data_IF_975544227002
#
_entry.id   IF_975544227002
#
_cell.length_a   1.000
_cell.length_b   1.000
_cell.length_c   1.000
_cell.angle_alpha   90.00
_cell.angle_beta   90.00
_cell.angle_gamma   90.00
#
_symmetry.space_group_name_H-M   'P 1'
#
loop_
_entity.id
_entity.type
_entity.pdbx_description
1 polymer ?
#
# COMPACT_ATOMS: atom_id res chain seq x y z
N UNK A 1 -22.04 -5.21 71.64
CA UNK A 1 -21.12 -6.37 71.83
C UNK A 1 -21.30 -6.87 70.71
N UNK A 2 -20.46 -7.46 69.77
CA UNK A 2 -21.07 -8.20 68.86
C UNK A 2 -19.06 -8.63 67.78
N UNK A 3 -18.98 -10.05 68.73
CA UNK A 3 -17.62 -10.18 68.21
C UNK A 3 -17.81 -12.15 67.17
N UNK A 4 -18.10 -11.57 66.22
CA UNK A 4 -18.37 -12.87 65.46
C UNK A 4 -18.33 -12.85 63.83
N UNK A 5 -17.63 -11.26 63.60
CA UNK A 5 -18.06 -11.53 62.17
C UNK A 5 -16.87 -11.27 61.24
N UNK A 6 -15.57 -12.22 61.79
CA UNK A 6 -14.59 -11.69 61.43
C UNK A 6 -13.93 -12.86 60.82
N UNK A 7 -14.97 -14.09 60.90
CA UNK A 7 -14.23 -15.10 60.28
C UNK A 7 -15.37 -15.62 59.05
N UNK A 8 -16.79 -15.53 58.65
CA UNK A 8 -17.35 -15.13 58.22
C UNK A 8 -16.93 -14.75 56.65
N UNK A 9 -16.21 -13.50 56.89
CA UNK A 9 -15.82 -12.75 55.42
C UNK A 9 -14.54 -13.73 55.08
N UNK A 10 -13.62 -14.00 55.94
CA UNK A 10 -12.55 -15.18 55.33
C UNK A 10 -12.56 -16.24 54.72
N UNK A 11 -13.88 -16.96 55.19
CA UNK A 11 -14.17 -18.35 54.46
C UNK A 11 -14.91 -18.46 52.90
N UNK A 12 -15.43 -17.09 52.71
CA UNK A 12 -16.11 -16.12 51.24
C UNK A 12 -14.75 -16.23 50.61
N UNK A 13 -14.00 -15.64 50.78
CA UNK A 13 -12.59 -15.15 50.07
C UNK A 13 -11.91 -16.26 49.13
N UNK A 14 -11.45 -17.26 49.88
CA UNK A 14 -11.20 -18.75 49.66
C UNK A 14 -11.95 -19.36 48.33
N UNK A 15 -13.17 -19.37 48.15
CA UNK A 15 -14.11 -20.23 47.19
C UNK A 15 -14.15 -18.85 45.65
N UNK A 16 -13.37 -17.99 45.99
CA UNK A 16 -13.35 -17.61 44.38
C UNK A 16 -11.77 -17.74 43.37
N UNK A 17 -10.84 -18.01 44.12
CA UNK A 17 -9.94 -18.44 43.47
C UNK A 17 -9.59 -19.90 43.11
N UNK A 18 -10.92 -20.81 42.75
CA UNK A 18 -11.19 -21.83 41.85
C UNK A 18 -11.09 -21.98 40.58
N UNK A 19 -12.01 -20.82 40.04
CA UNK A 19 -12.68 -20.66 38.56
C UNK A 19 -12.35 -19.95 38.20
N UNK A 20 -10.87 -19.18 37.68
CA UNK A 20 -9.39 -18.83 36.95
C UNK A 20 -8.97 -19.78 36.38
N UNK A 21 -9.18 -21.09 36.01
CA UNK A 21 -8.12 -21.82 35.76
C UNK A 21 -8.74 -22.58 34.49
N UNK A 22 -9.59 -21.68 33.42
CA UNK A 22 -10.00 -22.07 32.63
C UNK A 22 -9.16 -21.54 31.41
N UNK A 23 -8.37 -22.72 30.91
CA UNK A 23 -7.27 -21.92 30.13
C UNK A 23 -7.03 -20.92 29.24
N UNK A 24 -6.49 -19.85 29.39
CA UNK A 24 -5.79 -19.09 28.72
C UNK A 24 -5.17 -20.07 27.15
N UNK A 25 -5.39 -20.84 26.60
CA UNK A 25 -4.95 -20.93 25.18
C UNK A 25 -4.56 -19.38 24.37
N UNK A 26 -3.48 -19.18 24.89
CA UNK A 26 -2.43 -18.19 24.43
C UNK A 26 -2.38 -18.70 22.84
N UNK A 27 -3.41 -17.46 21.91
CA UNK A 27 -2.95 -18.01 20.29
C UNK A 27 -1.51 -18.21 20.42
N UNK A 28 -0.99 -19.23 19.63
CA UNK A 28 0.93 -18.48 19.43
C UNK A 28 0.41 -18.14 18.48
N UNK A 29 0.57 -16.55 18.11
CA UNK A 29 0.23 -15.89 17.07
C UNK A 29 1.97 -15.75 16.38
N UNK A 30 1.81 -17.24 15.08
CA UNK A 30 3.12 -17.57 14.60
C UNK A 30 3.41 -16.61 13.51
N UNK A 31 3.62 -15.37 13.29
CA UNK A 31 4.20 -14.81 12.96
C UNK A 31 4.73 -15.68 11.61
N UNK A 32 3.88 -15.07 10.37
CA UNK A 32 4.39 -15.19 9.26
C UNK A 32 6.02 -15.21 8.85
N UNK A 33 7.01 -15.84 8.40
CA UNK A 33 8.45 -15.81 7.70
C UNK A 33 8.21 -14.42 7.10
N UNK A 34 8.86 -13.81 7.26
CA UNK A 34 8.85 -12.28 6.49
C UNK A 34 7.84 -11.35 7.08
N UNK A 35 7.62 -11.42 8.02
CA UNK A 35 6.41 -10.16 8.28
C UNK A 35 6.87 -8.91 8.39
N UNK A 36 8.26 -8.92 9.14
CA UNK A 36 9.01 -7.45 9.44
C UNK A 36 9.15 -6.63 8.03
N UNK A 37 9.82 -7.36 6.87
CA UNK A 37 10.16 -7.49 5.84
C UNK A 37 8.69 -6.63 5.22
N UNK A 38 7.67 -7.32 5.41
CA UNK A 38 6.40 -6.70 4.50
C UNK A 38 6.36 -5.31 4.54
N UNK A 39 6.33 -5.64 6.11
CA UNK A 39 5.71 -4.23 6.90
C UNK A 39 6.68 -3.11 6.45
N UNK A 40 8.15 -2.99 6.31
CA UNK A 40 8.60 -2.41 6.32
C UNK A 40 8.59 -1.65 4.58
N UNK A 41 8.61 -2.40 3.50
CA UNK A 41 8.28 -2.38 2.15
C UNK A 41 7.08 -1.64 2.17
N UNK A 42 5.80 -1.83 2.84
CA UNK A 42 4.62 -1.26 2.85
C UNK A 42 4.85 0.36 3.17
N UNK A 43 5.57 0.56 4.20
CA UNK A 43 6.04 1.88 4.59
C UNK A 43 6.76 2.43 3.54
N UNK A 44 7.73 2.02 2.93
CA UNK A 44 8.44 2.62 1.85
C UNK A 44 7.22 2.87 0.79
N UNK A 45 6.57 1.99 0.78
CA UNK A 45 5.51 2.37 -0.25
C UNK A 45 4.39 3.40 -0.18
N UNK A 46 3.80 3.70 1.16
CA UNK A 46 3.15 4.61 1.76
C UNK A 46 3.38 6.16 1.74
N UNK A 47 5.14 5.98 2.13
CA UNK A 47 5.83 6.88 1.81
C UNK A 47 5.93 7.94 0.53
N UNK A 48 5.80 6.97 -0.45
CA UNK A 48 6.48 6.81 -2.04
C UNK A 48 4.98 7.55 -2.30
N UNK A 49 3.72 6.72 -1.93
CA UNK A 49 2.52 7.22 -2.31
C UNK A 49 2.15 8.91 -1.99
N UNK A 50 2.45 8.95 -0.64
CA UNK A 50 2.31 10.48 0.33
C UNK A 50 3.10 11.16 -0.71
N UNK A 51 4.16 11.17 -0.71
CA UNK A 51 5.06 12.43 -1.53
C UNK A 51 4.50 12.47 -3.32
N UNK A 52 4.10 11.57 -3.71
CA UNK A 52 3.52 11.66 -5.05
C UNK A 52 1.46 12.53 -5.05
N UNK A 53 1.27 11.93 -4.02
CA UNK A 53 -0.25 12.74 -3.96
C UNK A 53 0.12 14.27 -4.00
N UNK A 54 1.06 14.54 -2.86
CA UNK A 54 1.33 15.98 -2.56
C UNK A 54 2.28 16.47 -3.86
N UNK A 55 2.56 15.70 -4.81
CA UNK A 55 3.36 16.50 -6.05
C UNK A 55 2.21 17.00 -6.78
N UNK A 56 1.53 16.00 -6.89
CA UNK A 56 -0.18 16.29 -7.48
C UNK A 56 -0.73 16.95 -7.56
N UNK A 57 -0.98 16.97 -6.09
CA UNK A 57 -1.75 18.45 -5.01
C UNK A 57 -1.60 19.66 -6.04
N UNK A 58 -0.06 19.76 -5.39
CA UNK A 58 0.55 20.91 -6.07
C UNK A 58 0.51 21.65 -7.24
N UNK A 59 0.68 20.22 -8.17
CA UNK A 59 0.88 20.55 -9.61
C UNK A 59 -0.80 21.09 -10.46
N UNK A 60 -1.79 20.25 -9.56
CA UNK A 60 -2.95 20.78 -10.36
C UNK A 60 -3.92 22.26 -9.54
N UNK A 61 -2.47 22.50 -8.51
CA UNK A 61 -3.41 23.19 -7.93
C UNK A 61 -5.01 23.25 -7.51
N UNK A 62 -5.00 22.30 -7.01
CA UNK A 62 -6.84 22.02 -6.49
C UNK A 62 -6.77 22.42 -5.21
N UNK A 63 -8.52 23.05 -4.92
CA UNK A 63 -9.17 23.88 -3.94
C UNK A 63 -9.30 22.42 -3.24
N UNK A 64 -9.99 22.87 -2.22
CA UNK A 64 -10.32 21.89 -0.73
C UNK A 64 -11.56 20.86 -1.44
N UNK A 65 -12.19 21.15 -2.53
CA UNK A 65 -13.51 20.88 -2.73
C UNK A 65 -13.08 19.76 -4.03
N UNK A 66 -12.28 20.21 -4.72
CA UNK A 66 -11.54 19.47 -6.56
C UNK A 66 -10.94 18.58 -5.59
N UNK A 67 -9.81 18.49 -4.25
CA UNK A 67 -9.46 17.77 -3.77
C UNK A 67 -10.63 16.23 -3.19
N UNK A 68 -11.26 17.13 -2.82
CA UNK A 68 -12.00 15.62 -1.81
C UNK A 68 -12.86 14.71 -3.20
N UNK A 69 -13.02 15.36 -4.10
CA UNK A 69 -13.76 14.63 -5.75
C UNK A 69 -12.84 14.22 -6.01
N UNK A 70 -11.46 14.45 -6.48
CA UNK A 70 -10.51 13.89 -6.85
C UNK A 70 -10.00 12.80 -6.40
N UNK A 71 -9.34 12.87 -5.33
CA UNK A 71 -8.48 11.73 -4.79
C UNK A 71 -9.00 10.54 -4.38
N UNK A 72 -10.60 10.15 -4.37
CA UNK A 72 -11.41 8.62 -4.68
C UNK A 72 -10.91 8.23 -5.65
N UNK A 73 -11.16 8.64 -6.60
CA UNK A 73 -10.92 8.81 -8.35
C UNK A 73 -9.60 7.87 -8.71
N UNK A 74 -8.40 9.02 -8.11
CA UNK A 74 -6.92 8.67 -8.56
C UNK A 74 -6.42 7.52 -7.83
N UNK A 75 -6.91 7.24 -6.46
CA UNK A 75 -6.53 5.86 -5.88
C UNK A 75 -7.26 4.57 -6.42
N UNK A 76 -8.08 4.95 -6.95
CA UNK A 76 -9.08 3.80 -7.84
C UNK A 76 -8.42 3.58 -9.17
N UNK A 77 -7.64 4.79 -9.53
CA UNK A 77 -6.97 4.67 -10.82
C UNK A 77 -5.80 4.10 -10.71
N UNK A 78 -4.88 4.28 -9.99
CA UNK A 78 -3.62 3.78 -9.49
C UNK A 78 -3.92 2.49 -8.89
N UNK A 79 -4.85 2.00 -8.26
CA UNK A 79 -4.66 0.92 -7.53
C UNK A 79 -5.46 -0.16 -8.89
N UNK A 80 -6.25 0.24 -10.23
CA UNK A 80 -6.38 -0.65 -10.87
C UNK A 80 -5.00 -0.57 -11.96
N UNK A 81 -4.04 -0.05 -12.40
CA UNK A 81 -3.26 0.59 -12.91
C UNK A 81 -1.81 -0.57 -12.25
N UNK A 82 -1.95 -0.78 -10.57
CA UNK A 82 -1.18 -1.31 -9.97
C UNK A 82 -1.62 -2.94 -10.27
N UNK A 83 -2.54 -3.24 -10.16
CA UNK A 83 -2.97 -4.69 -10.34
C UNK A 83 -2.74 -5.14 -11.82
N UNK A 84 -2.55 -4.24 -12.98
CA UNK A 84 -2.54 -5.06 -14.65
C UNK A 84 -0.99 -5.08 -14.22
N UNK A 85 -0.42 -4.04 -13.60
CA UNK A 85 1.40 -4.18 -13.46
C UNK A 85 1.71 -5.00 -12.89
N UNK A 86 1.10 -5.90 -12.28
CA UNK A 86 1.84 -6.69 -11.36
C UNK A 86 1.56 -8.13 -11.82
N UNK A 87 0.24 -8.11 -12.87
CA UNK A 87 -0.21 -9.03 -13.33
C UNK A 87 0.98 -9.33 -14.61
N UNK A 88 0.95 -8.07 -15.46
CA UNK A 88 2.50 -7.98 -16.26
C UNK A 88 2.96 -8.60 -16.14
N UNK A 89 4.03 -8.15 -14.76
CA UNK A 89 5.48 -7.82 -14.54
C UNK A 89 5.06 -10.11 -13.55
N UNK A 90 4.22 -10.61 -13.69
CA UNK A 90 4.19 -11.83 -13.36
C UNK A 90 4.36 -12.66 -14.66
N UNK A 91 3.66 -12.39 -15.94
CA UNK A 91 3.68 -12.67 -16.69
C UNK A 91 5.45 -12.49 -17.61
N UNK A 92 5.72 -11.51 -17.14
CA UNK A 92 7.70 -11.52 -17.78
C UNK A 92 8.22 -12.76 -16.93
N UNK A 93 7.64 -13.49 -15.52
CA UNK A 93 9.21 -14.18 -15.29
C UNK A 93 8.10 -15.40 -15.63
N UNK A 94 7.80 -15.62 -16.65
CA UNK A 94 7.05 -17.23 -17.08
C UNK A 94 8.23 -17.58 -17.61
N UNK A 95 8.52 -18.99 -17.80
CA UNK A 95 9.64 -19.30 -18.85
C UNK A 95 8.69 -19.81 -19.79
N UNK A 96 7.51 -19.87 -20.39
CA UNK A 96 7.19 -20.29 -21.92
C UNK A 96 6.72 -18.87 -22.04
N UNK A 97 7.75 -18.68 -23.51
CA UNK A 97 7.42 -17.48 -23.86
C UNK A 97 6.33 -16.91 -24.87
N UNK A 98 5.78 -18.17 -25.18
CA UNK A 98 4.26 -18.58 -26.24
C UNK A 98 3.22 -17.87 -25.73
N UNK A 99 3.05 -18.01 -24.24
CA UNK A 99 1.80 -17.33 -23.47
C UNK A 99 2.23 -15.65 -22.62
N UNK A 100 3.55 -15.60 -23.04
CA UNK A 100 4.17 -14.32 -22.51
C UNK A 100 3.66 -13.35 -23.31
N UNK A 101 3.95 -13.66 -24.41
CA UNK A 101 3.56 -12.78 -26.10
C UNK A 101 2.56 -12.73 -26.48
N UNK A 102 1.57 -13.81 -25.58
CA UNK A 102 -0.08 -13.71 -26.04
C UNK A 102 -0.83 -12.72 -25.05
N UNK A 103 -0.17 -12.80 -23.91
CA UNK A 103 -0.91 -12.02 -22.43
C UNK A 103 0.05 -10.92 -22.44
N UNK A 104 1.14 -10.44 -23.44
CA UNK A 104 1.36 -8.94 -23.20
C UNK A 104 0.57 -8.07 -23.87
N UNK A 105 0.04 -7.54 -25.29
CA UNK A 105 -1.17 -7.34 -25.63
C UNK A 105 -2.35 -7.01 -25.00
N UNK A 106 -2.51 -8.25 -24.27
CA UNK A 106 -3.98 -8.15 -23.69
C UNK A 106 -3.50 -7.49 -22.48
N UNK A 107 -2.75 -6.64 -21.13
CA UNK A 107 -2.19 -6.32 -20.22
C UNK A 107 -2.23 -4.95 -20.72
N UNK A 108 -1.91 -4.66 -22.36
CA UNK A 108 -1.14 -3.35 -22.52
C UNK A 108 -2.67 -2.49 -23.59
N UNK A 109 -3.43 -3.75 -23.53
CA UNK A 109 -5.23 -3.09 -24.03
C UNK A 109 -5.80 -2.88 -22.68
N UNK A 110 -5.50 -3.56 -21.67
CA UNK A 110 -6.27 -3.39 -20.22
C UNK A 110 -5.87 -2.16 -19.75
N UNK A 111 -4.28 -1.62 -19.67
CA UNK A 111 -4.25 -0.65 -19.25
C UNK A 111 -4.28 0.82 -20.39
N UNK A 112 -4.61 0.66 -21.45
CA UNK A 112 -5.10 1.91 -22.32
C UNK A 112 -7.00 1.93 -21.68
N UNK A 113 -7.33 0.56 -21.65
CA UNK A 113 -8.79 0.87 -21.31
C UNK A 113 -9.27 1.68 -19.85
N UNK A 114 -8.39 1.04 -18.62
CA UNK A 114 -8.43 1.85 -17.82
C UNK A 114 -8.13 3.22 -17.87
N UNK A 115 -6.95 3.73 -18.44
CA UNK A 115 -6.95 5.20 -18.75
C UNK A 115 -8.17 5.74 -19.64
N UNK A 116 -8.98 5.20 -20.40
CA UNK A 116 -9.61 5.89 -21.00
C UNK A 116 -10.98 6.21 -19.58
N UNK A 117 -11.39 5.52 -19.25
CA UNK A 117 -12.11 4.75 -18.10
C UNK A 117 -11.75 6.02 -17.16
N UNK A 118 -10.63 6.06 -16.38
CA UNK A 118 -10.94 6.95 -15.32
C UNK A 118 -10.36 8.46 -16.00
N UNK A 119 -9.92 9.07 -17.30
CA UNK A 119 -10.19 9.71 -17.96
C UNK A 119 -11.58 10.49 -17.97
N UNK A 120 -12.62 10.00 -18.40
CA UNK A 120 -14.13 9.96 -18.39
C UNK A 120 -14.39 10.63 -16.62
N UNK A 121 -14.02 9.34 -15.78
CA UNK A 121 -14.09 10.35 -14.25
C UNK A 121 -13.40 11.27 -14.14
N UNK A 122 -11.91 11.51 -14.43
CA UNK A 122 -11.68 12.59 -14.05
C UNK A 122 -12.34 13.78 -14.63
N UNK A 123 -12.87 13.77 -15.96
CA UNK A 123 -13.31 14.76 -16.32
C UNK A 123 -14.92 15.30 -16.14
N UNK A 124 -15.07 14.50 -15.21
CA UNK A 124 -16.44 14.85 -14.05
C UNK A 124 -16.47 15.46 -12.94
N UNK A 125 -15.21 15.62 -12.39
CA UNK A 125 -14.60 16.73 -11.35
C UNK A 125 -13.64 17.37 -11.62
N UNK A 126 -12.54 17.66 -12.74
CA UNK A 126 -11.84 18.65 -12.97
C UNK A 126 -11.92 19.12 -14.57
N UNK A 127 -11.53 20.32 -14.67
CA UNK A 127 -11.24 21.03 -16.43
C UNK A 127 -10.61 20.34 -17.17
N UNK A 128 -10.64 20.48 -18.36
CA UNK A 128 -9.43 19.33 -19.23
C UNK A 128 -8.28 19.51 -18.95
N UNK A 129 -7.78 20.72 -18.75
CA UNK A 129 -7.01 21.53 -18.81
C UNK A 129 -5.51 20.33 -17.56
N UNK A 130 -6.77 20.44 -16.41
CA UNK A 130 -6.06 19.94 -15.32
C UNK A 130 -5.93 18.43 -14.88
N UNK A 131 -6.77 17.93 -15.86
CA UNK A 131 -6.47 16.06 -16.05
C UNK A 131 -5.30 15.97 -17.03
N UNK A 132 -5.45 16.88 -18.33
CA UNK A 132 -3.89 16.68 -19.02
C UNK A 132 -2.92 17.07 -18.35
N UNK A 133 -2.83 17.75 -17.40
CA UNK A 133 -1.82 18.23 -16.33
C UNK A 133 -1.42 17.37 -15.71
N UNK A 134 -2.43 16.57 -14.60
CA UNK A 134 -2.39 15.20 -14.22
C UNK A 134 -1.10 14.43 -14.31
N UNK A 135 -1.87 13.95 -15.37
CA UNK A 135 -1.12 12.87 -16.47
C UNK A 135 0.43 12.91 -16.87
N UNK A 136 0.21 14.79 -16.94
CA UNK A 136 2.11 15.13 -17.06
C UNK A 136 2.39 14.91 -15.86
N UNK A 137 1.88 15.12 -14.37
CA UNK A 137 2.68 15.62 -13.49
C UNK A 137 3.13 13.86 -13.54
N UNK A 138 2.25 12.52 -13.53
CA UNK A 138 2.61 11.27 -12.54
C UNK A 138 3.63 10.40 -14.14
N UNK A 139 3.81 11.19 -14.93
CA UNK A 139 5.14 10.64 -16.08
C UNK A 139 6.26 11.17 -15.50
N UNK A 140 5.93 12.63 -15.28
CA UNK A 140 7.06 13.63 -14.82
C UNK A 140 7.71 12.81 -13.02
N UNK A 141 7.25 12.89 -12.38
CA UNK A 141 7.41 12.08 -10.63
C UNK A 141 7.99 10.64 -11.17
N UNK A 142 6.95 9.99 -11.84
CA UNK A 142 7.52 8.54 -11.71
C UNK A 142 8.70 8.73 -12.83
N UNK A 143 9.81 9.37 -13.66
CA UNK A 143 10.76 10.07 -14.35
C UNK A 143 11.87 9.96 -13.47
N UNK A 144 11.23 10.98 -12.24
CA UNK A 144 12.29 11.57 -11.55
C UNK A 144 12.50 11.00 -10.53
N UNK A 145 11.40 9.75 -9.88
CA UNK A 145 12.05 8.88 -9.04
C UNK A 145 13.06 7.59 -9.67
N UNK A 146 12.79 7.39 -10.85
CA UNK A 146 13.64 6.18 -11.90
C UNK A 146 15.00 7.31 -11.54
N UNK A 147 15.14 8.29 -12.06
CA UNK A 147 16.36 9.00 -12.17
C UNK A 147 16.97 8.75 -10.40
N UNK A 148 16.39 9.75 -9.44
CA UNK A 148 16.91 9.41 -8.13
C UNK A 148 17.29 8.10 -7.68
N UNK A 149 16.69 6.69 -7.89
CA UNK A 149 17.23 5.50 -7.72
C UNK A 149 18.07 5.33 -8.09
N UNK A 150 18.28 5.40 -9.41
CA UNK A 150 19.82 5.06 -10.34
C UNK A 150 20.64 6.09 -10.07
N UNK A 151 20.69 6.97 -9.22
CA UNK A 151 21.87 7.69 -8.82
C UNK A 151 22.06 7.45 -7.49
N UNK A 152 21.60 7.26 -6.64
CA UNK A 152 21.76 6.34 -5.31
C UNK A 152 22.21 5.00 -5.82
N UNK A 153 21.68 4.20 -6.76
CA UNK A 153 22.91 3.02 -6.89
C UNK A 153 24.25 3.25 -7.38
N UNK A 154 24.18 4.55 -7.95
CA UNK A 154 25.39 4.70 -8.81
C UNK A 154 26.72 4.93 -7.76
N UNK A 155 26.14 5.86 -6.42
CA UNK A 155 27.23 6.71 -5.68
C UNK A 155 27.52 5.75 -4.28
N UNK A 156 26.55 4.32 -4.49
CA UNK A 156 27.58 3.74 -3.44
C UNK A 156 28.40 3.03 -4.28
N UNK A 157 29.66 2.69 -3.75
CA UNK A 157 30.85 2.03 -4.42
C UNK A 157 30.79 0.31 -4.01
N UNK A 158 31.44 -0.33 -5.36
CA UNK A 158 31.55 -1.63 -4.87
C UNK A 158 33.16 -1.84 -3.81
N UNK A 159 32.84 -1.30 -2.82
CA UNK A 159 34.15 -1.85 -1.88
C UNK A 159 34.20 -3.53 -1.39
N UNK A 160 34.46 -4.02 -2.08
CA UNK A 160 35.04 -5.14 -1.87
C UNK A 160 35.35 -5.80 -2.73
N UNK A 161 36.96 -5.70 -3.19
CA UNK A 161 37.88 -7.02 -3.57
C UNK A 161 37.30 -7.77 -3.56
N UNK A 162 37.63 -9.14 -4.51
CA UNK A 162 37.54 -10.20 -4.66
C UNK A 162 38.67 -10.76 -3.63
N UNK A 163 38.83 -11.40 -2.92
CA UNK A 163 39.92 -12.08 -2.31
C UNK A 163 40.43 -13.17 -3.14
#
# INVERSE_FOLDING_TARGET
MYKSGRHIFLTLLLLVIGYQSFGQLRPVIRRPPNFQQRVIRQQQISRVEAVKEKYIARRLSLTAEQSARFWPIYRRYRDALTAVRAKKHANDLQPDGTEQINNELFYESELVNIRKFYTDEFLKVLPPEKVSEMFKAEKEFTNELIRQLRERQATVPNSTPPS
#
